data_IF_110481722063
#
_entry.id   IF_110481722063
#
_cell.length_a   1.000
_cell.length_b   1.000
_cell.length_c   1.000
_cell.angle_alpha   90.00
_cell.angle_beta   90.00
_cell.angle_gamma   90.00
#
_symmetry.space_group_name_H-M   'P 1'
#
loop_
_entity.id
_entity.type
_entity.pdbx_description
1 polymer ?
#
# COMPACT_ATOMS: atom_id res chain seq x y z
N UNK A 1 -10.40 34.06 -0.39
CA UNK A 1 -10.08 32.34 0.01
C UNK A 1 -9.52 31.77 -1.74
N UNK A 2 -8.66 30.60 -1.88
CA UNK A 2 -7.83 30.04 -3.02
C UNK A 2 -9.07 28.84 -2.82
N UNK A 3 -9.27 29.09 -4.88
CA UNK A 3 -10.21 28.03 -5.33
C UNK A 3 -9.53 27.00 -5.34
N UNK A 4 -8.00 26.42 -4.46
CA UNK A 4 -7.31 24.96 -4.83
C UNK A 4 -8.00 24.68 -3.37
N UNK A 5 -8.65 25.27 -2.07
CA UNK A 5 -8.92 25.06 -1.31
C UNK A 5 -10.10 23.94 -1.86
N UNK A 6 -10.83 23.92 -2.59
CA UNK A 6 -12.14 23.00 -3.03
C UNK A 6 -11.30 22.40 -3.27
N UNK A 7 -10.62 21.76 -4.41
CA UNK A 7 -9.91 20.41 -4.80
C UNK A 7 -9.33 19.53 -3.82
N UNK A 8 -9.05 20.27 -2.81
CA UNK A 8 -8.14 19.79 -1.03
C UNK A 8 -9.60 19.40 -0.44
N UNK A 9 -10.77 20.16 -0.32
CA UNK A 9 -11.39 19.69 0.98
C UNK A 9 -12.76 18.67 -0.20
N UNK A 10 -12.58 18.37 -1.49
CA UNK A 10 -13.69 17.62 -2.09
C UNK A 10 -13.11 16.31 -2.52
N UNK A 11 -11.58 16.45 -2.18
CA UNK A 11 -10.83 14.98 -2.58
C UNK A 11 -10.98 14.58 -4.04
N UNK A 12 -10.57 15.76 -4.89
CA UNK A 12 -10.65 15.54 -6.58
C UNK A 12 -9.32 15.29 -6.40
N UNK A 13 -8.32 14.74 -6.30
CA UNK A 13 -7.35 13.88 -6.74
C UNK A 13 -7.58 13.36 -8.02
N UNK A 14 -8.41 11.97 -8.10
CA UNK A 14 -9.00 11.42 -8.54
C UNK A 14 -9.21 12.10 -9.81
N UNK A 15 -10.31 12.77 -9.51
CA UNK A 15 -10.74 13.73 -10.87
C UNK A 15 -9.81 14.42 -12.03
N UNK A 16 -8.91 15.33 -11.03
CA UNK A 16 -7.64 15.82 -11.82
C UNK A 16 -6.61 14.57 -12.69
N UNK A 17 -6.32 13.42 -11.95
CA UNK A 17 -5.76 12.39 -12.52
C UNK A 17 -6.37 12.51 -13.91
N UNK A 18 -7.48 11.80 -13.73
CA UNK A 18 -8.43 11.31 -14.98
C UNK A 18 -8.46 12.63 -15.68
N UNK A 19 -8.81 13.70 -15.26
CA UNK A 19 -7.99 15.09 -16.45
C UNK A 19 -6.79 15.54 -17.11
N UNK A 20 -5.91 14.75 -16.37
CA UNK A 20 -4.48 14.87 -16.92
C UNK A 20 -4.18 13.96 -17.87
N UNK A 21 -4.96 12.54 -17.49
CA UNK A 21 -4.53 11.40 -18.01
C UNK A 21 -5.86 10.91 -19.38
N UNK A 22 -6.69 11.65 -19.36
CA UNK A 22 -7.83 11.15 -20.40
C UNK A 22 -8.58 10.36 -20.07
N UNK A 23 -8.38 9.31 -19.01
CA UNK A 23 -8.98 8.49 -18.69
C UNK A 23 -10.50 8.86 -18.36
N UNK A 24 -11.44 7.91 -19.04
CA UNK A 24 -12.90 8.11 -18.62
C UNK A 24 -13.58 6.60 -18.21
N UNK A 25 -14.68 7.00 -17.39
CA UNK A 25 -15.18 5.93 -16.94
C UNK A 25 -15.32 6.19 -15.54
N UNK A 26 -16.17 5.45 -14.65
CA UNK A 26 -16.40 5.15 -13.54
C UNK A 26 -14.93 6.28 -12.48
N UNK A 27 -15.48 6.71 -11.62
CA UNK A 27 -14.14 8.09 -10.99
C UNK A 27 -14.70 8.24 -9.43
N UNK A 28 -14.06 7.90 -8.28
CA UNK A 28 -14.43 8.10 -7.18
C UNK A 28 -13.05 7.71 -6.28
N UNK A 29 -13.58 8.48 -5.05
CA UNK A 29 -12.63 8.15 -3.99
C UNK A 29 -13.24 7.70 -2.88
N UNK A 30 -12.54 6.58 -2.22
CA UNK A 30 -12.47 5.50 -1.71
C UNK A 30 -11.89 5.83 0.04
N UNK A 31 -12.67 5.78 0.86
CA UNK A 31 -12.20 5.82 2.23
C UNK A 31 -12.76 4.78 3.50
N UNK A 32 -12.07 3.97 3.53
CA UNK A 32 -12.24 2.84 4.13
C UNK A 32 -10.62 3.05 5.28
N UNK A 33 -10.29 3.93 5.86
CA UNK A 33 -9.97 4.71 6.59
C UNK A 33 -8.33 4.01 6.26
N UNK A 34 -7.52 3.42 7.12
CA UNK A 34 -6.24 2.55 7.24
C UNK A 34 -6.57 1.00 5.78
N UNK A 35 -7.49 0.89 5.48
CA UNK A 35 -7.82 -0.37 4.75
C UNK A 35 -8.31 0.10 3.14
N UNK A 36 -8.18 1.10 2.99
CA UNK A 36 -8.80 2.04 1.80
C UNK A 36 -8.02 1.88 0.74
N UNK A 37 -6.73 1.49 0.62
CA UNK A 37 -6.18 0.58 -0.85
C UNK A 37 -6.90 -0.79 -0.90
N UNK A 38 -6.62 -1.48 -0.15
CA UNK A 38 -7.17 -2.69 -0.20
C UNK A 38 -8.80 -3.12 -0.24
N UNK A 39 -9.21 -1.72 0.24
CA UNK A 39 -10.96 -1.88 -0.26
C UNK A 39 -11.35 -1.57 -1.92
N UNK A 40 -10.17 -0.50 -2.25
CA UNK A 40 -10.31 0.23 -3.51
C UNK A 40 -10.05 -1.30 -4.55
N UNK A 41 -9.28 -2.84 -4.46
CA UNK A 41 -9.44 -3.52 -5.51
C UNK A 41 -11.00 -4.18 -5.03
N UNK A 42 -11.54 -4.15 -4.33
CA UNK A 42 -13.09 -4.60 -3.98
C UNK A 42 -13.85 -3.93 -5.44
N UNK A 43 -13.71 -2.55 -5.37
CA UNK A 43 -14.16 -1.75 -6.02
C UNK A 43 -13.73 -1.86 -7.44
N UNK A 44 -12.63 -2.21 -7.66
CA UNK A 44 -12.27 -2.34 -8.96
C UNK A 44 -12.59 -4.24 -9.70
N UNK A 45 -12.61 -4.78 -8.60
CA UNK A 45 -13.19 -6.07 -9.03
C UNK A 45 -14.72 -6.05 -9.36
N UNK A 46 -15.65 -5.37 -8.85
CA UNK A 46 -16.63 -5.16 -8.69
C UNK A 46 -17.25 -4.18 -10.12
N UNK A 47 -16.27 -3.18 -10.40
CA UNK A 47 -16.39 -2.34 -12.09
C UNK A 47 -16.00 -3.70 -13.11
N UNK A 48 -14.82 -4.33 -12.90
CA UNK A 48 -14.58 -5.36 -14.09
C UNK A 48 -15.63 -6.25 -14.26
N UNK A 49 -16.23 -7.22 -13.56
CA UNK A 49 -17.30 -8.11 -12.94
C UNK A 49 -18.52 -7.71 -13.87
N UNK A 50 -18.81 -6.94 -13.38
CA UNK A 50 -20.14 -5.62 -14.26
C UNK A 50 -19.49 -5.17 -15.58
N UNK A 51 -18.86 -5.46 -16.25
CA UNK A 51 -18.51 -4.13 -17.64
C UNK A 51 -18.39 -3.04 -17.32
N UNK A 52 -18.23 -2.19 -16.15
CA UNK A 52 -18.34 -0.81 -16.13
C UNK A 52 -17.08 -0.22 -16.27
N UNK A 53 -16.08 -1.31 -16.41
CA UNK A 53 -14.70 -0.51 -17.19
C UNK A 53 -13.83 -1.92 -17.17
N UNK A 54 -13.04 -1.41 -18.52
CA UNK A 54 -12.50 -2.33 -19.35
C UNK A 54 -10.56 -2.96 -18.10
N UNK A 55 -10.33 -1.51 -17.35
CA UNK A 55 -9.27 -1.35 -16.53
C UNK A 55 -9.46 -0.40 -15.57
N UNK A 56 -8.72 -0.49 -14.37
CA UNK A 56 -9.39 0.40 -13.13
C UNK A 56 -7.66 0.48 -12.95
N UNK A 57 -7.20 1.96 -12.61
CA UNK A 57 -6.19 2.56 -12.05
C UNK A 57 -6.65 2.55 -10.50
N UNK A 58 -5.87 2.47 -9.46
CA UNK A 58 -5.78 2.45 -8.05
C UNK A 58 -4.80 3.41 -7.89
N UNK A 59 -5.05 4.19 -7.15
CA UNK A 59 -4.09 5.11 -6.87
C UNK A 59 -4.18 5.56 -5.49
N UNK A 60 -3.17 5.68 -4.23
CA UNK A 60 -3.29 5.45 -2.76
C UNK A 60 -1.90 6.68 -2.45
N UNK A 61 -2.75 7.70 -1.72
CA UNK A 61 -1.09 8.35 -1.33
C UNK A 61 -1.66 8.96 0.34
N UNK A 62 -0.55 9.02 0.88
CA UNK A 62 -0.83 9.92 2.29
C UNK A 62 0.52 10.17 2.35
N UNK A 63 1.00 11.71 3.32
CA UNK A 63 1.62 12.11 3.92
C UNK A 63 1.59 12.94 5.37
N UNK A 64 1.01 11.67 5.95
CA UNK A 64 0.98 12.16 7.37
C UNK A 64 1.78 13.10 8.42
N UNK A 65 2.91 12.51 7.62
CA UNK A 65 4.45 13.00 8.65
C UNK A 65 4.60 14.54 7.90
N UNK A 66 3.98 15.02 7.00
CA UNK A 66 3.70 16.37 6.60
C UNK A 66 3.82 17.52 8.09
N UNK A 67 4.34 18.85 8.17
CA UNK A 67 4.17 19.75 9.20
C UNK A 67 2.14 19.89 8.95
N UNK A 68 1.77 19.83 8.23
CA UNK A 68 0.35 20.40 8.13
C UNK A 68 -0.54 19.40 8.86
N UNK A 69 0.08 17.87 8.20
CA UNK A 69 -1.05 17.01 8.97
C UNK A 69 -0.40 16.16 10.58
N UNK A 70 1.00 16.63 10.54
CA UNK A 70 1.76 15.79 11.72
C UNK A 70 1.38 16.21 12.83
N UNK A 71 0.46 17.90 13.49
CA UNK A 71 0.01 18.52 14.88
C UNK A 71 -1.25 17.59 15.01
N UNK A 72 -2.21 17.34 14.08
CA UNK A 72 -3.11 17.11 13.85
C UNK A 72 -3.47 15.54 13.83
N UNK A 73 -3.29 14.80 13.15
CA UNK A 73 -3.23 13.49 12.81
C UNK A 73 -2.25 12.90 14.46
N UNK A 74 -0.86 12.98 14.47
CA UNK A 74 -0.28 12.75 14.85
C UNK A 74 -0.82 12.80 16.65
N UNK A 75 -0.91 14.57 16.74
CA UNK A 75 -1.57 14.43 17.88
C UNK A 75 -2.47 14.01 18.51
N UNK A 76 -3.78 13.38 17.29
CA UNK A 76 -4.81 12.66 17.55
C UNK A 76 -4.41 11.20 18.29
N UNK A 77 -3.24 10.60 17.35
CA UNK A 77 -2.67 9.47 18.06
C UNK A 77 -1.73 9.33 19.21
N UNK A 78 -1.10 10.14 19.56
CA UNK A 78 -0.47 10.15 20.82
C UNK A 78 -1.81 10.54 21.95
N UNK A 79 -2.79 11.76 21.71
CA UNK A 79 -3.51 11.76 22.55
C UNK A 79 -4.42 10.69 23.11
N UNK A 80 -4.64 9.51 22.15
CA UNK A 80 -5.27 8.33 22.09
C UNK A 80 -4.77 7.21 22.68
N UNK A 81 -3.14 7.05 23.11
CA UNK A 81 -2.59 6.28 23.38
C UNK A 81 -1.60 4.84 22.54
N UNK A 82 -1.94 5.62 21.49
CA UNK A 82 -1.96 4.64 19.98
C UNK A 82 -0.64 4.72 19.32
N UNK A 83 0.27 5.97 19.43
CA UNK A 83 1.36 6.42 18.68
C UNK A 83 2.31 5.69 19.89
N UNK A 84 3.42 5.35 19.29
CA UNK A 84 4.71 5.34 20.01
C UNK A 84 5.39 6.31 20.71
N UNK A 85 5.46 6.36 21.87
CA UNK A 85 6.89 7.78 22.29
C UNK A 85 8.26 7.08 22.99
N UNK A 86 8.21 6.25 22.26
CA UNK A 86 9.95 5.72 22.04
C UNK A 86 10.89 6.84 21.33
N UNK A 87 12.00 7.11 21.96
CA UNK A 87 13.18 7.83 21.27
C UNK A 87 14.11 7.10 20.36
N UNK A 88 14.14 5.87 20.91
CA UNK A 88 15.25 4.59 20.67
C UNK A 88 14.44 3.86 19.30
N UNK A 89 15.15 4.11 18.11
CA UNK A 89 14.55 3.20 16.67
C UNK A 89 13.99 2.13 16.59
N UNK A 90 15.37 1.59 17.20
CA UNK A 90 14.66 0.00 17.48
C UNK A 90 14.30 -0.59 18.61
N UNK A 91 13.37 0.54 19.18
CA UNK A 91 12.28 0.13 19.99
C UNK A 91 11.25 0.78 19.68
N UNK A 92 11.01 0.98 19.26
CA UNK A 92 10.18 1.40 18.04
C UNK A 92 9.32 0.74 17.30
N UNK A 93 8.69 1.22 15.88
CA UNK A 93 8.06 -0.06 15.24
C UNK A 93 8.34 -1.21 15.51
N UNK A 94 7.64 -1.85 16.32
CA UNK A 94 7.48 -3.59 17.16
C UNK A 94 6.72 -4.28 16.40
N UNK A 95 6.41 -4.25 15.11
CA UNK A 95 5.41 -5.51 14.95
C UNK A 95 5.75 -6.79 15.66
N UNK A 96 4.60 -7.57 15.98
CA UNK A 96 4.25 -8.73 16.79
C UNK A 96 5.16 -8.97 18.07
N UNK A 97 6.33 -8.15 18.42
CA UNK A 97 6.73 -8.11 19.26
C UNK A 97 6.53 -7.63 20.66
N UNK A 98 7.01 -8.73 21.97
CA UNK A 98 6.64 -8.21 23.29
C UNK A 98 6.54 -6.90 23.43
N UNK A 99 7.66 -6.41 23.18
CA UNK A 99 7.80 -4.94 23.87
C UNK A 99 6.73 -3.58 22.79
N UNK A 100 5.63 -4.04 21.63
CA UNK A 100 5.53 -2.83 21.36
C UNK A 100 4.47 -1.97 22.11
N UNK A 101 5.09 -0.77 21.66
CA UNK A 101 4.90 0.37 22.47
C UNK A 101 3.84 1.15 21.51
N UNK A 102 3.36 1.04 20.74
CA UNK A 102 2.43 2.00 19.92
C UNK A 102 2.98 2.49 18.41
N UNK A 103 2.41 3.03 17.45
CA UNK A 103 2.65 2.83 15.80
C UNK A 103 3.33 3.97 15.60
N UNK A 104 4.22 3.98 14.98
CA UNK A 104 5.04 5.15 14.25
C UNK A 104 3.97 6.03 12.81
N UNK A 105 3.91 7.19 12.26
CA UNK A 105 3.00 7.13 11.54
C UNK A 105 4.17 7.06 9.88
N UNK A 106 3.53 7.22 8.80
CA UNK A 106 4.41 6.87 7.92
C UNK A 106 3.92 7.78 6.81
N UNK A 107 4.37 7.88 5.55
CA UNK A 107 3.74 8.42 4.23
C UNK A 107 4.52 7.43 3.36
N UNK A 108 3.52 7.80 2.02
CA UNK A 108 3.99 6.87 0.71
C UNK A 108 2.92 7.28 -0.42
N UNK A 109 2.99 6.54 -1.29
CA UNK A 109 2.28 6.14 -2.50
C UNK A 109 2.37 4.54 -3.29
N UNK A 110 0.75 4.26 -3.42
CA UNK A 110 0.89 2.87 -4.26
C UNK A 110 0.05 3.36 -4.98
N UNK A 111 0.25 2.71 -6.31
CA UNK A 111 -0.64 2.69 -7.37
C UNK A 111 -0.55 0.89 -8.43
N UNK A 112 -1.90 0.89 -8.98
CA UNK A 112 -2.41 -0.18 -9.68
C UNK A 112 -2.97 0.08 -10.20
N UNK A 113 -2.85 -1.13 -11.50
CA UNK A 113 -3.75 -1.09 -12.55
C UNK A 113 -4.13 -2.58 -12.64
N UNK A 114 -5.68 -2.73 -12.66
CA UNK A 114 -6.24 -4.03 -12.70
C UNK A 114 -6.98 -3.75 -13.68
N UNK A 115 -7.27 -4.55 -14.39
CA UNK A 115 -7.61 -5.08 -15.20
C UNK A 115 -7.80 -6.75 -15.89
N UNK A 116 -8.60 -7.43 -16.78
CA UNK A 116 -9.17 -8.56 -16.98
C UNK A 116 -7.84 -9.58 -17.70
N UNK A 117 -7.28 -10.65 -17.41
CA UNK A 117 -6.36 -11.17 -17.98
C UNK A 117 -6.52 -11.22 -19.53
N UNK A 118 -7.54 -11.22 -20.15
CA UNK A 118 -7.67 -11.06 -21.63
C UNK A 118 -6.76 -9.67 -22.37
N UNK A 119 -7.56 -8.58 -21.65
CA UNK A 119 -6.99 -7.21 -21.70
C UNK A 119 -5.69 -6.97 -21.77
N UNK A 120 -4.66 -7.74 -20.54
CA UNK A 120 -3.65 -7.63 -20.75
C UNK A 120 -2.53 -8.21 -21.42
N UNK A 121 -3.02 -9.43 -21.75
CA UNK A 121 -2.23 -10.70 -22.73
C UNK A 121 -2.74 -9.43 -24.02
N UNK A 122 -3.82 -8.95 -24.92
CA UNK A 122 -3.95 -8.55 -25.77
C UNK A 122 -2.59 -7.19 -26.16
N UNK A 123 -2.42 -6.31 -24.90
CA UNK A 123 -1.65 -5.38 -25.07
C UNK A 123 -0.12 -5.91 -24.79
N UNK A 124 0.19 -7.21 -24.92
CA UNK A 124 1.34 -8.01 -24.37
C UNK A 124 1.90 -7.38 -23.13
N UNK A 125 1.36 -8.14 -22.44
CA UNK A 125 1.63 -7.47 -20.46
C UNK A 125 1.54 -8.39 -19.50
N UNK A 126 2.29 -9.05 -19.49
CA UNK A 126 1.71 -10.05 -18.06
C UNK A 126 1.45 -9.70 -17.30
N UNK A 127 0.57 -10.09 -15.90
CA UNK A 127 0.10 -9.26 -14.98
C UNK A 127 1.39 -10.14 -13.84
N UNK A 128 1.57 -8.81 -12.74
CA UNK A 128 2.38 -9.38 -11.54
C UNK A 128 1.68 -10.47 -10.42
N UNK A 129 0.26 -10.60 -10.41
CA UNK A 129 -0.21 -11.34 -9.72
C UNK A 129 -1.68 -11.60 -10.79
N UNK A 130 -2.76 -12.40 -9.91
CA UNK A 130 -4.09 -12.43 -10.17
C UNK A 130 -4.46 -12.67 -8.94
N UNK A 131 -5.63 -11.49 -8.86
CA UNK A 131 -6.53 -11.30 -8.18
C UNK A 131 -7.34 -12.02 -8.17
N UNK A 132 -7.87 -13.19 -6.91
CA UNK A 132 -8.71 -14.35 -7.06
C UNK A 132 -10.14 -13.61 -6.66
N UNK A 133 -9.99 -13.24 -5.48
CA UNK A 133 -11.08 -12.33 -4.89
C UNK A 133 -10.66 -11.26 -4.16
N UNK A 134 -12.33 -10.63 -3.33
CA UNK A 134 -11.63 -9.39 -2.67
C UNK A 134 -12.81 -9.70 -1.77
N UNK A 135 -12.67 -9.36 -0.72
CA UNK A 135 -14.30 -8.93 0.96
C UNK A 135 -14.06 -7.74 1.30
N UNK A 136 -14.93 -6.63 1.57
CA UNK A 136 -15.41 -5.58 2.22
C UNK A 136 -16.30 -6.03 3.46
N UNK A 137 -16.22 -5.29 4.68
CA UNK A 137 -16.97 -6.05 5.53
C UNK A 137 -16.85 -4.67 6.87
N UNK A 138 -17.79 -4.51 7.79
CA UNK A 138 -17.84 -3.38 8.94
C UNK A 138 -18.27 -4.37 9.94
N UNK A 139 -17.46 -3.97 11.26
CA UNK A 139 -17.88 -4.84 12.27
C UNK A 139 -19.15 -4.08 13.40
N UNK A 140 -19.59 -3.06 12.62
CA UNK A 140 -20.17 -2.12 13.61
C UNK A 140 -19.61 -2.03 15.24
N UNK A 141 -18.96 -1.76 15.23
CA UNK A 141 -18.49 -2.21 16.85
C UNK A 141 -17.94 -1.15 17.29
N UNK A 142 -16.58 -0.70 17.02
CA UNK A 142 -16.58 0.69 18.10
C UNK A 142 -15.54 1.44 16.90
N UNK A 143 -15.30 2.89 17.46
CA UNK A 143 -14.48 4.31 16.45
C UNK A 143 -13.25 3.36 15.99
N UNK A 144 -12.16 2.53 16.95
CA UNK A 144 -11.26 2.49 16.79
C UNK A 144 -11.04 1.08 17.44
N UNK A 145 -11.36 0.26 17.98
CA UNK A 145 -11.24 -1.33 18.24
C UNK A 145 -11.97 -1.78 17.18
N UNK A 146 -11.04 -3.39 16.98
CA UNK A 146 -11.20 -3.88 16.55
C UNK A 146 -12.15 -5.36 17.29
N UNK A 147 -13.45 -5.72 16.90
CA UNK A 147 -13.60 -7.15 16.97
C UNK A 147 -12.94 -8.07 16.37
N UNK A 148 -12.60 -8.67 17.35
CA UNK A 148 -11.62 -9.98 16.76
C UNK A 148 -12.44 -10.83 16.52
N UNK A 149 -14.10 -11.62 17.29
CA UNK A 149 -14.24 -12.74 16.69
C UNK A 149 -14.64 -12.31 15.49
N UNK A 150 -15.62 -11.58 15.01
CA UNK A 150 -16.00 -10.41 14.10
C UNK A 150 -14.95 -10.55 12.70
N UNK A 151 -13.89 -9.86 13.10
CA UNK A 151 -12.66 -10.32 12.06
C UNK A 151 -12.09 -11.51 11.84
N UNK A 152 -11.94 -12.87 12.94
CA UNK A 152 -12.17 -14.44 12.65
C UNK A 152 -13.21 -14.86 11.60
N UNK A 153 -14.45 -14.63 12.17
CA UNK A 153 -15.66 -14.87 11.30
C UNK A 153 -15.11 -14.62 9.64
N UNK A 154 -15.41 -13.42 9.35
CA UNK A 154 -15.06 -12.51 8.28
C UNK A 154 -14.02 -13.15 7.24
N UNK A 155 -12.76 -13.27 8.18
CA UNK A 155 -11.71 -14.21 6.98
C UNK A 155 -11.91 -15.31 7.12
N UNK A 156 -12.45 -16.11 8.08
CA UNK A 156 -12.91 -17.41 7.72
C UNK A 156 -13.73 -17.63 6.33
N UNK A 157 -15.46 -16.72 6.32
CA UNK A 157 -15.75 -16.82 5.52
C UNK A 157 -15.50 -15.90 3.95
N UNK A 158 -14.46 -15.45 3.98
CA UNK A 158 -14.19 -15.19 2.88
C UNK A 158 -13.40 -15.99 2.14
N UNK A 159 -12.04 -16.94 2.87
CA UNK A 159 -11.16 -18.17 2.47
C UNK A 159 -12.26 -18.87 1.67
N UNK A 160 -13.34 -20.14 2.77
CA UNK A 160 -14.65 -20.58 1.96
C UNK A 160 -15.03 -20.35 1.13
N UNK A 161 -15.56 -18.94 0.95
CA UNK A 161 -15.50 -18.21 -0.51
C UNK A 161 -14.77 -18.70 -1.28
N UNK A 162 -13.59 -18.20 -1.52
CA UNK A 162 -12.16 -18.70 -1.89
C UNK A 162 -11.76 -20.27 -2.55
N UNK A 163 -12.41 -20.84 -1.83
CA UNK A 163 -12.36 -22.55 -1.77
C UNK A 163 -13.03 -22.71 -2.34
N UNK A 164 -14.59 -22.35 -2.31
CA UNK A 164 -15.71 -22.78 -3.52
C UNK A 164 -15.90 -22.26 -4.89
N UNK A 165 -15.07 -21.01 -4.70
CA UNK A 165 -15.09 -20.31 -6.31
C UNK A 165 -13.80 -20.71 -7.27
N UNK A 166 -12.87 -21.26 -6.30
CA UNK A 166 -11.45 -21.67 -7.17
C UNK A 166 -11.37 -23.25 -6.75
N UNK A 167 -11.94 -23.89 -6.09
CA UNK A 167 -11.42 -25.13 -6.18
C UNK A 167 -10.30 -25.09 -5.02
N UNK A 168 -10.03 -23.94 -4.13
CA UNK A 168 -8.81 -24.08 -3.66
C UNK A 168 -9.23 -25.19 -1.62
N UNK A 169 -8.01 -25.84 -1.38
CA UNK A 169 -8.04 -26.52 -0.03
C UNK A 169 -7.23 -25.16 0.71
N UNK A 170 -7.69 -24.62 1.73
CA UNK A 170 -6.90 -23.74 3.08
C UNK A 170 -5.77 -24.69 3.53
N UNK A 171 -5.80 -25.74 4.30
CA UNK A 171 -4.70 -26.54 4.64
C UNK A 171 -3.48 -27.14 3.35
N UNK A 172 -3.73 -26.87 2.21
CA UNK A 172 -3.07 -27.16 1.01
C UNK A 172 -2.70 -26.22 0.75
N UNK A 173 -3.30 -24.96 0.94
CA UNK A 173 -2.87 -23.26 0.06
C UNK A 173 -1.79 -22.83 1.73
N UNK A 174 -1.76 -23.44 2.44
CA UNK A 174 -1.12 -23.01 3.76
C UNK A 174 -0.06 -22.54 3.52
N UNK A 175 0.49 -23.79 3.29
CA UNK A 175 2.48 -23.86 3.40
C UNK A 175 3.07 -22.93 2.05
N UNK A 176 1.90 -22.34 1.26
CA UNK A 176 2.41 -21.83 -0.06
C UNK A 176 1.75 -20.48 0.34
N UNK A 177 1.21 -20.16 0.90
CA UNK A 177 0.69 -18.66 1.49
C UNK A 177 1.46 -17.76 2.09
N UNK A 178 1.73 -16.67 2.05
CA UNK A 178 1.83 -15.13 2.60
C UNK A 178 0.72 -14.13 3.33
N UNK A 179 0.69 -13.93 4.35
CA UNK A 179 -0.41 -13.59 4.96
C UNK A 179 0.38 -11.63 5.06
N UNK A 180 0.25 -10.94 4.43
CA UNK A 180 0.29 -9.48 4.27
C UNK A 180 -0.50 -9.04 5.21
N UNK A 181 0.42 -8.65 6.59
CA UNK A 181 -0.62 -8.24 7.86
C UNK A 181 -0.52 -6.75 8.22
N UNK A 182 -1.81 -6.30 8.74
CA UNK A 182 -2.12 -5.20 8.94
C UNK A 182 -1.26 -4.62 10.66
N UNK A 183 -0.96 -5.44 11.10
CA UNK A 183 -0.46 -5.00 12.50
C UNK A 183 0.33 -3.77 12.72
N UNK A 184 -0.02 -2.63 13.08
CA UNK A 184 -0.12 -1.75 13.67
C UNK A 184 1.73 -1.84 15.29
N UNK A 185 1.60 -2.59 15.61
CA UNK A 185 2.14 -2.24 16.66
C UNK A 185 1.54 -1.42 18.04
N UNK A 186 0.79 -1.88 17.70
CA UNK A 186 -0.33 -1.24 19.46
C UNK A 186 0.01 -2.04 20.00
N UNK A 187 0.26 -1.64 21.30
CA UNK A 187 -0.01 -2.58 22.90
C UNK A 187 -1.57 -3.19 22.87
N UNK A 188 -2.26 -2.64 22.76
CA UNK A 188 -3.81 -2.98 23.22
C UNK A 188 -4.09 -4.29 23.04
N UNK A 189 -4.70 -4.86 24.00
CA UNK A 189 -5.34 -6.05 23.65
C UNK A 189 -7.04 -6.22 23.02
N UNK A 190 -6.61 -6.91 22.22
CA UNK A 190 -7.52 -6.45 21.14
C UNK A 190 -7.02 -6.54 19.72
N UNK A 191 -6.33 -5.66 19.93
CA UNK A 191 -5.77 -4.82 18.79
C UNK A 191 -5.20 -5.54 17.66
N UNK A 192 -4.49 -5.49 16.36
CA UNK A 192 -4.42 -5.75 15.03
C UNK A 192 -3.75 -6.97 15.05
N UNK A 193 -2.70 -7.48 15.89
CA UNK A 193 -1.64 -8.87 16.39
C UNK A 193 -2.97 -10.03 16.67
N UNK A 194 -3.58 -9.68 17.86
CA UNK A 194 -4.30 -10.62 18.07
C UNK A 194 -5.45 -11.27 17.27
N UNK A 195 -5.76 -9.67 16.71
CA UNK A 195 -7.20 -10.31 15.62
C UNK A 195 -6.35 -10.88 14.46
N UNK A 196 -5.62 -11.00 14.32
CA UNK A 196 -5.07 -11.43 12.66
C UNK A 196 -4.35 -12.97 13.04
N UNK A 197 -3.90 -12.93 14.39
CA UNK A 197 -3.20 -14.27 14.62
C UNK A 197 -4.73 -14.87 15.58
N UNK A 198 -5.91 -14.79 15.84
CA UNK A 198 -7.16 -15.54 15.94
C UNK A 198 -7.97 -15.69 14.71
N UNK A 199 -7.88 -14.49 13.88
CA UNK A 199 -8.19 -15.14 12.48
C UNK A 199 -7.88 -16.18 11.41
N UNK A 200 -5.88 -16.47 11.72
CA UNK A 200 -5.57 -17.58 10.99
C UNK A 200 -5.87 -18.64 11.44
N UNK A 201 -6.06 -18.19 12.85
CA UNK A 201 -5.85 -20.00 13.70
C UNK A 201 -7.24 -20.51 13.75
N UNK A 202 -8.72 -19.14 13.52
CA UNK A 202 -9.75 -19.74 13.25
C UNK A 202 -9.95 -20.94 12.15
N UNK A 203 -9.29 -20.19 11.11
CA UNK A 203 -9.84 -20.30 9.59
C UNK A 203 -8.78 -21.52 9.31
N UNK A 204 -7.11 -21.30 9.57
CA UNK A 204 -6.44 -22.55 8.81
C UNK A 204 -6.09 -23.87 10.32
N UNK A 205 -6.56 -23.49 10.98
CA UNK A 205 -6.08 -24.53 12.70
C UNK A 205 -4.94 -25.05 12.13
N UNK A 206 -4.44 -25.74 13.00
CA UNK A 206 -3.00 -26.52 12.70
C UNK A 206 -2.47 -26.26 11.32
N UNK A 207 -2.57 -26.00 10.28
CA UNK A 207 -2.04 -25.57 9.27
C UNK A 207 -1.40 -24.10 9.46
N UNK A 208 -2.16 -23.23 10.51
CA UNK A 208 -1.40 -21.82 10.77
C UNK A 208 0.16 -21.25 10.51
N UNK A 209 1.12 -22.51 11.22
CA UNK A 209 2.41 -22.63 11.58
C UNK A 209 2.77 -22.26 9.85
N UNK A 210 2.22 -22.80 9.06
CA UNK A 210 2.97 -23.11 7.65
C UNK A 210 2.49 -21.54 6.84
N UNK A 211 1.90 -20.55 7.38
CA UNK A 211 1.82 -19.49 7.00
C UNK A 211 2.74 -18.35 6.77
N UNK A 212 3.48 -17.99 6.05
CA UNK A 212 4.39 -17.30 5.89
C UNK A 212 3.94 -15.27 6.57
N UNK A 213 3.99 -14.67 7.62
CA UNK A 213 3.53 -13.65 8.27
C UNK A 213 4.68 -12.66 7.65
N UNK A 214 4.22 -11.77 6.90
CA UNK A 214 4.95 -10.78 6.17
C UNK A 214 4.15 -8.85 7.09
N UNK A 215 4.84 -8.02 7.31
CA UNK A 215 4.48 -6.19 7.73
C UNK A 215 6.03 -5.93 6.96
N UNK A 216 5.29 -5.02 6.41
CA UNK A 216 6.05 -3.85 6.10
C UNK A 216 5.83 -2.43 6.96
N UNK A 217 5.37 -2.28 7.90
CA UNK A 217 5.10 -1.24 8.63
C UNK A 217 6.09 -1.02 9.83
N UNK A 218 6.88 -1.78 9.96
CA UNK A 218 7.82 -1.50 10.95
C UNK A 218 9.27 -1.08 10.22
N UNK A 219 8.92 -0.90 8.40
CA UNK A 219 10.58 0.24 7.93
C UNK A 219 9.06 1.48 7.35
N UNK A 220 8.22 1.25 7.38
CA UNK A 220 7.69 2.66 5.97
C UNK A 220 7.18 3.16 7.37
N UNK A 221 6.51 3.40 8.71
CA UNK A 221 5.44 3.33 9.73
C UNK A 221 4.40 3.03 9.10
N UNK A 222 3.11 3.72 9.61
CA UNK A 222 1.76 3.21 9.19
C UNK A 222 1.27 4.64 7.91
N UNK A 223 1.75 4.51 6.68
CA UNK A 223 0.46 5.48 6.33
C UNK A 223 -0.35 5.58 5.81
N UNK A 224 -1.14 5.18 7.05
CA UNK A 224 -2.89 5.32 6.69
C UNK A 224 -3.56 4.28 5.38
N UNK A 225 -4.49 4.81 4.84
CA UNK A 225 -4.77 3.73 3.88
C UNK A 225 -4.11 3.85 2.57
N UNK A 226 -3.09 3.93 2.65
CA UNK A 226 -1.95 4.01 1.31
C UNK A 226 -1.59 2.02 1.19
N UNK A 227 -1.72 1.84 -0.43
CA UNK A 227 -1.34 -0.07 -0.55
C UNK A 227 0.65 -0.01 -0.52
N UNK A 228 0.85 0.61 0.69
CA UNK A 228 2.45 0.11 0.43
C UNK A 228 2.69 -1.61 0.67
N UNK A 229 1.24 -1.91 1.61
CA UNK A 229 1.24 -3.38 2.12
C UNK A 229 0.83 -4.23 0.88
N UNK A 230 -0.35 -3.82 0.27
CA UNK A 230 -0.32 -4.55 -0.97
C UNK A 230 0.56 -4.64 -2.29
N UNK A 231 1.19 -3.54 -2.98
CA UNK A 231 2.24 -3.69 -3.51
C UNK A 231 3.31 -4.71 -3.34
N UNK A 232 3.42 -4.59 -1.82
CA UNK A 232 5.23 -5.13 -1.42
C UNK A 232 4.97 -6.73 -1.00
N UNK A 233 3.14 -6.73 -1.08
CA UNK A 233 2.93 -8.30 -1.19
C UNK A 233 2.28 -8.92 -2.98
N UNK A 234 2.19 -8.41 -3.78
CA UNK A 234 2.24 -8.30 -4.86
C UNK A 234 3.73 -8.42 -5.58
N UNK A 235 4.77 -7.63 -5.43
CA UNK A 235 6.23 -7.39 -5.85
C UNK A 235 7.08 -8.90 -4.97
N UNK A 236 6.12 -9.31 -3.77
CA UNK A 236 7.02 -10.10 -2.95
C UNK A 236 6.59 -11.49 -3.69
N UNK A 237 5.14 -11.94 -4.14
CA UNK A 237 4.91 -12.83 -4.74
C UNK A 237 5.74 -12.92 -6.45
N UNK A 238 5.87 -12.23 -6.97
CA UNK A 238 6.33 -11.81 -8.22
C UNK A 238 7.88 -12.58 -8.15
N UNK A 239 8.91 -11.89 -7.14
CA UNK A 239 10.14 -11.87 -7.06
C UNK A 239 10.32 -12.55 -6.34
N UNK A 240 9.91 -13.25 -5.90
CA UNK A 240 9.85 -14.59 -4.56
C UNK A 240 10.63 -14.01 -3.35
N UNK A 241 10.61 -12.59 -3.03
CA UNK A 241 11.24 -12.04 -2.13
C UNK A 241 10.57 -11.40 -1.27
N UNK A 242 10.04 -11.50 0.13
CA UNK A 242 9.20 -11.18 1.17
C UNK A 242 10.48 -9.98 2.27
N UNK A 243 10.06 -9.03 2.79
CA UNK A 243 10.95 -8.31 3.93
C UNK A 243 10.69 -9.81 4.85
N UNK A 244 11.64 -8.94 6.04
CA UNK A 244 11.39 -9.10 7.28
C UNK A 244 10.50 -8.89 8.35
N UNK A 245 10.21 -9.34 9.79
CA UNK A 245 9.66 -8.67 10.31
C UNK A 245 10.89 -7.28 11.03
N UNK A 246 10.66 -5.83 11.17
CA UNK A 246 11.97 -4.87 11.18
C UNK A 246 11.63 -5.17 13.15
N UNK A 247 12.80 -4.75 13.23
CA UNK A 247 13.27 -4.73 14.59
C UNK A 247 12.87 -6.19 15.53
N UNK A 248 12.06 -6.62 15.10
CA UNK A 248 12.10 -7.77 16.26
C UNK A 248 12.45 -8.70 16.42
N UNK A 249 12.56 -9.13 18.00
CA UNK A 249 14.08 -9.94 18.79
C UNK A 249 12.87 -10.79 19.20
N UNK A 250 12.07 -10.89 19.72
CA UNK A 250 10.84 -12.30 20.86
C UNK A 250 9.34 -11.55 20.48
N UNK A 251 8.85 -12.47 19.81
CA UNK A 251 7.01 -12.65 20.00
C UNK A 251 6.34 -12.66 21.10
N UNK A 252 5.39 -11.96 20.69
CA UNK A 252 4.51 -11.68 22.31
C UNK A 252 4.51 -13.12 22.60
N UNK A 253 4.27 -13.73 23.95
CA UNK A 253 3.63 -15.15 24.46
C UNK A 253 2.64 -15.51 24.19
N UNK A 254 1.79 -13.68 24.00
CA UNK A 254 0.15 -13.83 24.31
C UNK A 254 -0.33 -14.07 22.52
N UNK A 255 0.68 -14.14 21.63
CA UNK A 255 0.54 -14.33 20.18
C UNK A 255 0.63 -15.99 19.86
N UNK A 256 1.40 -16.60 20.89
CA UNK A 256 2.10 -17.67 20.21
C UNK A 256 3.28 -17.88 19.26
N UNK A 257 3.72 -19.07 18.96
CA UNK A 257 4.34 -19.34 17.65
C UNK A 257 3.83 -18.81 16.55
N UNK A 258 4.71 -18.14 15.75
CA UNK A 258 4.20 -17.25 14.41
C UNK A 258 5.66 -17.98 13.58
N UNK A 259 4.83 -18.42 12.35
CA UNK A 259 6.05 -18.08 11.09
C UNK A 259 6.05 -16.26 10.32
N UNK A 260 6.80 -16.04 11.32
CA UNK A 260 7.17 -14.89 10.79
C UNK A 260 8.50 -14.78 9.72
N UNK A 261 7.62 -14.11 8.93
CA UNK A 261 8.92 -13.76 7.65
C UNK A 261 10.90 -13.11 8.44
N UNK A 262 11.60 -13.79 8.03
CA UNK A 262 12.73 -13.47 8.46
C UNK A 262 13.71 -12.62 6.96
N UNK A 263 12.93 -13.14 5.85
CA UNK A 263 13.27 -11.49 4.66
C UNK A 263 14.24 -13.04 4.01
N UNK A 264 14.38 -12.03 2.75
CA UNK A 264 14.94 -12.66 1.83
C UNK A 264 14.35 -13.90 0.87
N UNK A 265 15.16 -14.33 -0.11
CA UNK A 265 14.38 -15.08 -1.53
C UNK A 265 13.59 -16.38 -0.41
N UNK A 266 12.18 -16.45 -0.84
CA UNK A 266 11.58 -17.65 -0.07
C UNK A 266 10.56 -18.11 -1.42
N UNK A 267 11.04 -19.19 -1.66
CA UNK A 267 10.22 -20.11 -2.96
C UNK A 267 9.28 -20.84 -1.97
N UNK A 268 8.66 -21.02 -3.35
CA UNK A 268 7.12 -21.90 -2.96
C UNK A 268 5.79 -21.11 -2.20
N UNK A 269 5.95 -20.01 -2.36
CA UNK A 269 4.89 -19.26 -1.97
C UNK A 269 3.99 -18.68 -3.11
N UNK A 270 2.57 -19.03 -3.38
CA UNK A 270 2.07 -18.61 -4.54
C UNK A 270 0.93 -18.19 -4.03
N UNK A 271 0.63 -17.80 -2.83
CA UNK A 271 -0.45 -17.19 -2.73
C UNK A 271 -0.37 -15.78 -1.88
N UNK A 272 -1.17 -15.40 -1.73
CA UNK A 272 -0.88 -13.83 -0.88
C UNK A 272 -2.16 -13.69 0.10
N UNK A 273 -2.67 -13.78 1.03
CA UNK A 273 -3.68 -12.98 1.47
C UNK A 273 -3.32 -11.31 2.31
N UNK A 274 -4.10 -10.39 1.85
CA UNK A 274 -3.69 -9.15 2.55
C UNK A 274 -4.97 -9.24 3.69
N UNK A 275 -5.04 -8.28 4.71
CA UNK A 275 -5.97 -8.13 5.74
C UNK A 275 -5.49 -6.63 5.98
N UNK A 276 -6.65 -5.31 5.82
CA UNK A 276 -6.90 -4.04 5.84
C UNK A 276 -7.59 -3.98 6.95
N UNK A 277 -7.49 -3.33 8.34
CA UNK A 277 -8.56 -2.71 8.93
C UNK A 277 -8.42 -1.59 9.23
N UNK A 278 -9.28 -0.79 9.61
CA UNK A 278 -9.20 0.45 9.81
C UNK A 278 -10.03 1.08 11.08
N UNK A 279 -10.04 2.17 10.81
CA UNK A 279 -11.20 2.88 12.14
C UNK A 279 -12.30 3.22 11.71
N UNK A 280 -13.51 3.00 12.60
CA UNK A 280 -15.03 2.91 12.38
C UNK A 280 -14.87 1.16 12.15
N UNK A 281 -14.29 0.04 12.89
CA UNK A 281 -14.79 -1.08 12.58
C UNK A 281 -14.19 -1.49 10.92
N UNK A 282 -14.05 -0.81 9.90
CA UNK A 282 -13.56 -1.28 8.56
C UNK A 282 -12.44 -2.73 8.33
N UNK A 283 -13.25 -3.46 7.59
CA UNK A 283 -12.00 -4.88 7.18
C UNK A 283 -12.54 -4.61 5.59
N UNK A 284 -10.91 -5.02 5.04
CA UNK A 284 -10.68 -5.45 3.73
C UNK A 284 -10.15 -6.97 3.37
N UNK A 285 -10.28 -7.41 2.85
CA UNK A 285 -9.39 -8.03 2.66
C UNK A 285 -9.34 -8.67 0.98
N UNK A 286 -8.29 -9.35 0.24
CA UNK A 286 -7.95 -9.30 -1.16
C UNK A 286 -6.99 -10.79 -0.78
N UNK A 287 -7.54 -11.90 -1.45
CA UNK A 287 -6.45 -13.24 -2.00
C UNK A 287 -6.13 -12.65 -3.85
N UNK A 288 -4.71 -12.82 -3.35
CA UNK A 288 -3.77 -13.16 -5.17
C UNK A 288 -2.97 -14.02 -5.12
N UNK A 289 -2.86 -14.77 -6.50
CA UNK A 289 -2.37 -15.82 -6.86
C UNK A 289 -1.08 -14.99 -7.62
N UNK A 290 0.00 -15.85 -7.84
CA UNK A 290 1.57 -15.38 -8.16
C UNK A 290 0.94 -15.97 -9.72
N UNK A 291 1.42 -15.00 -10.24
CA UNK A 291 1.12 -15.01 -12.05
C UNK A 291 2.40 -16.20 -12.68
N UNK A 292 2.68 -17.00 -13.03
CA UNK A 292 4.12 -17.76 -13.58
C UNK A 292 4.34 -16.92 -15.02
N UNK A 293 5.32 -15.68 -15.05
CA UNK A 293 6.02 -14.91 -16.03
C UNK A 293 6.75 -15.85 -16.56
N UNK A 294 6.66 -16.09 -17.94
CA UNK A 294 7.24 -16.68 -18.60
C UNK A 294 8.23 -15.70 -19.74
N UNK A 295 9.61 -15.54 -19.95
CA UNK A 295 10.09 -14.72 -20.83
C UNK A 295 10.40 -13.17 -19.85
N UNK A 296 10.05 -12.01 -20.64
CA UNK A 296 9.66 -11.22 -20.59
C UNK A 296 8.31 -10.45 -20.10
N UNK A 297 8.13 -10.03 -18.88
CA UNK A 297 6.98 -9.76 -18.59
C UNK A 297 5.67 -8.79 -19.58
N UNK A 298 6.98 -7.83 -20.41
CA UNK A 298 6.53 -6.95 -21.26
C UNK A 298 6.87 -7.28 -23.02
N UNK A 299 5.86 -7.81 -23.59
CA UNK A 299 6.58 -7.87 -25.19
C UNK A 299 5.65 -6.42 -25.82
N UNK A 300 7.48 -5.83 -25.88
CA UNK A 300 7.45 -4.57 -26.36
C UNK A 300 6.57 -4.65 -27.88
N UNK A 301 7.23 -5.72 -28.49
CA UNK A 301 6.34 -5.95 -30.30
C UNK A 301 4.83 -5.60 -30.04
N UNK A 302 4.32 -6.51 -29.43
CA UNK A 302 2.88 -6.76 -29.08
C UNK A 302 2.58 -5.25 -28.40
N UNK A 303 3.18 -4.60 -27.04
CA UNK A 303 2.66 -3.27 -26.82
C UNK A 303 2.52 -2.07 -28.11
N UNK A 304 3.54 -2.40 -28.94
CA UNK A 304 4.00 -1.30 -30.02
C UNK A 304 2.46 -1.27 -30.77
N UNK A 305 2.48 -2.67 -31.44
CA UNK A 305 1.04 -2.73 -32.49
C UNK A 305 -0.19 -2.24 -31.62
N UNK A 306 -0.32 -2.85 -30.24
CA UNK A 306 -1.62 -2.26 -29.56
C UNK A 306 -2.08 -0.64 -29.71
N UNK A 307 -0.59 0.02 -29.36
CA UNK A 307 -0.73 0.71 -29.18
C UNK A 307 -0.96 1.92 -30.41
N UNK A 308 -0.27 1.34 -31.60
CA UNK A 308 -0.71 2.09 -32.87
C UNK A 308 -1.76 1.77 -33.36
N UNK A 309 -2.71 0.97 -33.00
CA UNK A 309 -4.33 0.07 -33.59
C UNK A 309 -4.96 1.06 -32.60
N UNK A 310 -4.58 1.36 -31.61
CA UNK A 310 -5.73 2.68 -30.44
C UNK A 310 -5.32 4.47 -31.18
N UNK A 311 -4.07 4.51 -31.42
CA UNK A 311 -3.75 5.84 -32.24
C UNK A 311 -4.69 5.82 -33.48
N UNK A 312 -4.49 4.81 -34.13
CA UNK A 312 -4.96 4.64 -35.86
C UNK A 312 -3.76 5.07 -36.50
N UNK A 313 -2.68 5.22 -36.18
CA UNK A 313 -1.53 5.41 -37.24
C UNK A 313 -0.17 4.38 -36.68
N UNK A 314 0.58 4.51 -37.37
CA UNK A 314 1.86 3.69 -37.20
C UNK A 314 3.01 4.51 -37.01
N UNK A 315 2.96 5.84 -36.75
CA UNK A 315 3.75 6.95 -36.32
C UNK A 315 4.01 7.03 -35.11
N UNK A 316 3.21 5.82 -34.33
CA UNK A 316 3.82 5.63 -32.61
C UNK A 316 5.21 4.92 -32.44
N UNK A 317 5.94 5.47 -31.47
CA UNK A 317 6.80 5.07 -31.21
C UNK A 317 7.23 4.96 -29.56
N UNK A 318 7.81 3.77 -28.77
CA UNK A 318 7.60 3.97 -27.76
C UNK A 318 9.00 4.27 -27.54
N UNK A 319 8.96 5.10 -26.08
CA UNK A 319 10.47 5.65 -25.44
C UNK A 319 10.18 5.53 -23.47
N UNK A 320 11.19 5.44 -23.07
CA UNK A 320 11.51 5.66 -21.84
C UNK A 320 11.80 6.77 -21.40
N UNK A 321 10.53 6.77 -20.44
CA UNK A 321 11.32 8.62 -20.15
C UNK A 321 10.97 8.52 -18.16
N UNK A 322 12.29 8.54 -17.53
CA UNK A 322 11.83 7.83 -16.00
C UNK A 322 11.61 7.16 -15.71
N UNK A 323 12.51 5.86 -16.64
CA UNK A 323 12.22 4.54 -16.16
C UNK A 323 10.81 4.09 -16.50
N UNK A 324 9.69 4.47 -17.14
CA UNK A 324 8.86 4.45 -17.75
C UNK A 324 8.65 4.44 -19.08
N UNK A 325 7.87 3.40 -20.02
CA UNK A 325 8.13 2.90 -20.95
C UNK A 325 6.62 3.78 -21.69
N UNK A 326 6.62 4.85 -22.15
CA UNK A 326 6.00 5.71 -22.77
C UNK A 326 5.53 5.53 -24.13
N UNK A 327 4.17 5.91 -24.64
CA UNK A 327 3.70 5.77 -25.75
C UNK A 327 3.90 7.04 -26.70
N UNK A 328 4.42 7.58 -27.81
CA UNK A 328 4.37 8.85 -28.64
C UNK A 328 3.87 9.14 -30.02
N UNK A 329 2.72 9.50 -30.39
CA UNK A 329 2.35 9.92 -31.70
C UNK A 329 3.46 10.58 -32.36
N UNK A 330 4.28 10.32 -33.28
CA UNK A 330 5.71 11.16 -33.62
C UNK A 330 5.24 12.84 -34.50
N UNK A 331 5.82 13.64 -33.60
CA UNK A 331 5.55 15.09 -34.14
C UNK A 331 4.19 15.41 -33.31
N UNK A 332 3.56 14.82 -32.08
CA UNK A 332 2.47 15.15 -31.54
C UNK A 332 2.47 14.85 -29.84
N UNK A 333 2.26 15.65 -28.72
CA UNK A 333 2.45 15.31 -28.10
C UNK A 333 1.06 14.63 -27.12
N UNK A 334 0.05 13.58 -27.21
CA UNK A 334 -0.64 13.34 -27.06
C UNK A 334 -0.92 13.27 -25.39
N UNK A 335 -0.26 13.55 -24.81
CA UNK A 335 -0.95 13.94 -23.49
C UNK A 335 -1.77 14.65 -23.62
N UNK A 336 -2.81 14.63 -23.79
CA UNK A 336 -4.00 15.39 -23.57
C UNK A 336 -4.10 15.86 -21.77
N UNK A 337 -3.76 17.02 -21.20
CA UNK A 337 -3.58 17.48 -19.86
C UNK A 337 -2.91 18.60 -19.45
N UNK A 338 -1.65 19.17 -20.66
CA UNK A 338 -1.03 19.98 -20.31
C UNK A 338 0.30 20.01 -19.63
N UNK A 339 1.22 18.93 -19.70
CA UNK A 339 2.42 18.05 -19.63
C UNK A 339 3.21 18.51 -20.69
N UNK A 340 3.17 19.78 -21.04
CA UNK A 340 4.20 20.24 -22.23
C UNK A 340 5.59 19.32 -21.89
N UNK A 341 5.91 18.24 -22.84
CA UNK A 341 7.18 17.63 -22.46
C UNK A 341 8.43 18.30 -22.30
N UNK A 342 8.82 18.46 -21.61
CA UNK A 342 10.38 19.26 -20.92
C UNK A 342 10.19 18.66 -19.81
N UNK A 343 9.56 18.31 -18.69
CA UNK A 343 9.18 18.54 -17.27
C UNK A 343 9.79 16.62 -16.66
N UNK A 344 9.75 16.14 -17.87
CA UNK A 344 10.53 14.35 -16.82
C UNK A 344 11.58 14.09 -17.44
N UNK A 345 12.65 14.79 -17.89
CA UNK A 345 14.25 14.31 -17.74
C UNK A 345 14.70 13.31 -18.86
N UNK A 346 15.43 13.71 -19.58
CA UNK A 346 16.46 12.51 -21.10
C UNK A 346 15.06 11.46 -21.51
N UNK A 347 14.48 11.52 -22.48
CA UNK A 347 13.79 10.24 -23.06
C UNK A 347 14.68 9.68 -23.78
N UNK A 348 14.25 8.38 -23.61
CA UNK A 348 15.68 7.67 -24.35
C UNK A 348 14.67 6.46 -25.28
N UNK A 349 15.08 5.70 -26.76
CA UNK A 349 14.26 4.94 -27.69
C UNK A 349 14.14 3.72 -26.47
N UNK A 350 12.94 3.38 -26.46
CA UNK A 350 12.40 1.92 -26.15
C UNK A 350 13.66 0.66 -26.44
N UNK A 351 14.62 0.17 -26.10
CA UNK A 351 15.59 -0.54 -26.75
C UNK A 351 14.82 -1.93 -27.01
N UNK A 352 14.25 -2.33 -26.39
CA UNK A 352 13.09 -3.60 -26.25
C UNK A 352 12.77 -3.81 -27.55
N UNK A 353 12.53 -3.26 -28.86
CA UNK A 353 12.51 -3.53 -29.87
C UNK A 353 13.96 -3.79 -30.87
N UNK A 354 14.56 -3.87 -30.73
CA UNK A 354 16.31 -3.89 -31.06
C UNK A 354 16.62 -5.30 -30.69
N UNK A 355 17.11 -6.11 -31.38
CA UNK A 355 17.83 -7.86 -31.75
C UNK A 355 19.17 -7.51 -31.29
N UNK A 356 19.45 -6.20 -30.72
CA UNK A 356 21.10 -6.04 -30.35
C UNK A 356 21.22 -5.49 -28.67
N UNK A 357 21.97 -6.47 -27.93
CA UNK A 357 22.03 -5.79 -26.58
C UNK A 357 22.63 -4.79 -26.26
N UNK A 358 21.78 -3.59 -25.29
CA UNK A 358 22.40 -2.12 -25.40
C UNK A 358 24.21 -2.74 -24.71
N UNK A 359 24.83 -1.66 -25.59
CA UNK A 359 25.98 -1.19 -25.39
C UNK A 359 26.16 -0.42 -23.93
N UNK A 360 26.46 -0.80 -23.12
CA UNK A 360 27.00 -0.42 -21.60
C UNK A 360 26.88 1.09 -21.60
N UNK A 361 26.14 2.10 -21.21
CA UNK A 361 26.39 3.78 -20.92
C UNK A 361 27.95 3.55 -20.50
N UNK A 362 28.58 4.69 -20.69
CA UNK A 362 29.98 5.05 -19.93
C UNK A 362 29.87 5.21 -18.88
N UNK A 363 30.05 5.21 -17.61
CA UNK A 363 30.47 5.30 -16.24
C UNK A 363 30.69 6.58 -15.80
N UNK A 364 29.54 7.72 -15.52
CA UNK A 364 29.40 8.97 -15.39
C UNK A 364 30.67 9.47 -14.57
N UNK A 365 31.63 10.12 -15.18
CA UNK A 365 33.16 10.52 -14.42
C UNK A 365 32.59 11.35 -12.84
N UNK A 366 33.15 11.07 -11.89
CA UNK A 366 32.44 11.35 -10.77
C UNK A 366 32.90 13.00 -10.68
N UNK A 367 31.68 13.75 -10.18
CA UNK A 367 31.59 15.36 -10.42
C UNK A 367 32.58 15.38 -9.36
N UNK A 368 33.03 16.42 -9.11
CA UNK A 368 33.89 17.16 -8.60
C UNK A 368 33.39 17.88 -7.07
N UNK A 369 33.04 16.56 -5.99
CA UNK A 369 32.44 17.18 -4.61
C UNK A 369 32.95 18.21 -4.70
N UNK A 370 31.71 19.00 -3.90
CA UNK A 370 32.25 20.61 -3.75
C UNK A 370 32.22 20.53 -2.32
N UNK A 371 33.00 21.32 -1.28
CA UNK A 371 32.88 21.42 0.08
C UNK A 371 31.59 21.52 0.82
N UNK A 372 31.85 20.66 1.15
CA UNK A 372 30.52 20.99 1.96
C UNK A 372 30.05 22.28 3.04
N UNK A 373 29.26 22.63 2.75
CA UNK A 373 29.35 23.72 3.63
C UNK A 373 28.65 24.13 5.06
N UNK A 374 29.52 24.80 6.23
CA UNK A 374 29.33 24.19 7.65
C UNK A 374 27.90 24.16 7.71
N UNK A 375 27.99 23.05 8.64
CA UNK A 375 26.48 23.17 9.46
C UNK A 375 25.86 24.18 10.59
N UNK A 376 24.40 24.42 9.99
CA UNK A 376 24.00 25.43 10.83
C UNK A 376 24.26 25.33 12.43
N UNK A 377 24.39 26.69 12.97
CA UNK A 377 24.25 25.91 15.00
C UNK A 377 23.33 25.31 15.35
N UNK A 378 23.87 24.14 15.98
CA UNK A 378 22.16 23.64 17.04
C UNK A 378 21.62 24.57 17.62
N UNK A 379 20.05 24.84 17.21
CA UNK A 379 19.62 25.51 18.28
C UNK A 379 19.82 25.23 19.24
N UNK A 380 19.58 25.89 20.74
CA UNK A 380 19.84 25.66 21.72
C UNK A 380 18.28 25.15 22.19
N UNK A 381 18.33 23.87 23.16
CA UNK A 381 16.88 23.60 23.81
C UNK A 381 16.26 24.79 24.30
N UNK A 382 15.34 24.48 23.73
CA UNK A 382 14.21 25.56 24.68
C UNK A 382 13.44 24.73 25.72
N UNK A 383 14.03 24.80 26.98
CA UNK A 383 13.27 23.89 27.90
C UNK A 383 11.84 24.45 28.52
N UNK A 384 11.03 23.43 27.77
CA UNK A 384 9.54 23.49 27.90
C UNK A 384 9.64 23.07 29.77
N UNK A 385 9.28 24.27 30.25
CA UNK A 385 8.79 23.96 31.78
C UNK A 385 7.50 23.38 32.12
N UNK A 386 6.82 22.81 30.81
CA UNK A 386 5.51 22.63 31.39
C UNK A 386 5.34 21.53 32.22
N UNK A 387 4.52 20.87 33.48
CA UNK A 387 4.36 19.31 33.88
C UNK A 387 3.39 18.70 32.47
N UNK A 388 3.31 17.33 32.62
CA UNK A 388 3.23 16.40 31.97
C UNK A 388 1.33 16.66 31.65
N UNK A 389 0.81 16.93 33.61
CA UNK A 389 -0.20 17.32 33.46
C UNK A 389 -0.75 18.47 32.99
N UNK A 390 -0.29 19.71 32.58
CA UNK A 390 -0.18 21.15 32.15
C UNK A 390 -0.55 20.95 30.68
N UNK A 391 0.18 19.96 29.72
CA UNK A 391 0.50 19.55 28.57
C UNK A 391 -0.78 18.88 27.97
N UNK A 392 -1.09 18.00 29.02
CA UNK A 392 -2.65 16.93 29.09
C UNK A 392 -3.44 17.78 28.75
N UNK A 393 -3.51 18.64 30.14
CA UNK A 393 -5.14 19.94 30.02
C UNK A 393 -4.91 20.65 29.13
N UNK A 394 -3.65 21.11 28.38
CA UNK A 394 -4.16 21.96 27.17
C UNK A 394 -4.46 21.37 25.99
N UNK A 395 -3.57 20.02 25.72
CA UNK A 395 -4.05 19.38 24.39
C UNK A 395 -5.66 18.37 24.61
N UNK A 396 -6.17 18.63 26.07
CA UNK A 396 -7.87 17.65 26.40
C UNK A 396 -8.80 19.07 26.08
N UNK A 397 -8.29 20.86 26.30
CA UNK A 397 -9.03 21.91 26.30
C UNK A 397 -9.21 21.97 24.51
N UNK A 398 -7.96 21.86 23.55
CA UNK A 398 -8.09 22.15 22.46
C UNK A 398 -8.93 21.00 21.59
N UNK A 399 -8.37 20.17 22.44
CA UNK A 399 -9.93 18.66 21.72
C UNK A 399 -11.18 19.16 21.91
N UNK A 400 -11.38 19.29 23.02
CA UNK A 400 -12.78 20.22 23.58
C UNK A 400 -13.78 21.19 22.48
N UNK A 401 -12.57 21.98 22.54
CA UNK A 401 -12.81 23.31 21.85
C UNK A 401 -13.18 22.92 20.09
N UNK A 402 -12.41 22.07 19.68
CA UNK A 402 -12.31 21.85 18.12
C UNK A 402 -13.52 20.91 17.32
N UNK A 403 -13.56 19.47 18.64
CA UNK A 403 -14.52 18.52 18.47
C UNK A 403 -16.12 18.72 18.75
N UNK A 404 -16.21 19.44 20.35
CA UNK A 404 -17.56 19.26 20.97
C UNK A 404 -17.77 18.46 21.90
N UNK A 405 -16.58 16.93 21.84
CA UNK A 405 -16.79 16.03 22.92
C UNK A 405 -16.48 16.42 24.13
N UNK A 406 -16.81 16.24 25.01
CA UNK A 406 -16.58 16.72 26.49
C UNK A 406 -15.56 16.15 26.82
N UNK A 407 -14.80 16.42 28.30
CA UNK A 407 -13.55 16.32 28.78
C UNK A 407 -13.41 14.97 29.06
N UNK A 408 -14.46 14.10 29.50
CA UNK A 408 -14.12 12.82 30.47
C UNK A 408 -14.49 11.49 29.08
N UNK A 409 -14.02 11.66 27.91
CA UNK A 409 -14.11 10.45 26.58
C UNK A 409 -12.98 10.08 26.71
#
# INVERSE_FOLDING_TARGET
>A
FDRRFLFQVLNMGHAQFAQHTGIRGPNSTINVACASATAAFSIAEDWLANDRADRVVIISSDNVTSPELWSWIGAGFAASGAASSSNVIEEAALPFDRRRNGLILGMGAAAFVVERNAEAAERGVQPYAELLGTRMANSAFHGTRLDVDHVAQTVDSFVRQMEDTWGLDRHTMAPNTVFFSHETYTPARGGSAQSEVKALRTTFGESTDKILIANTKGFTGHPMGVGIEDASMIHGLHHRRFPPIANHKEVDPELGDLNLSKGGDIDGIEYGIRFGAGFGSQIALSLVRRWPVEGERVDGRTVLAWNRRLAGTNDVVLRVLDNKLVAYVDGESNLHGGVQGGAWGPSAPYEGLVDEPPTPAPEPEPEPVAPAAPAPPAAAPVAMNASDEEVAAAMIEVVVEHTGYPAEF
#
